data_IF_804308907207
#
_entry.id   IF_804308907207
#
_cell.length_a   1.000
_cell.length_b   1.000
_cell.length_c   1.000
_cell.angle_alpha   90.00
_cell.angle_beta   90.00
_cell.angle_gamma   90.00
#
_symmetry.space_group_name_H-M   'P 1'
#
loop_
_entity.id
_entity.type
_entity.pdbx_description
1 polymer ?
#
# COMPACT_ATOMS: atom_id res chain seq x y z
N UNK A 1 22.23 -41.84 31.57
CA UNK A 1 21.20 -40.28 31.11
C UNK A 1 22.15 -39.74 30.48
N UNK A 2 21.11 -39.65 28.93
CA UNK A 2 21.31 -39.03 27.62
C UNK A 2 20.83 -37.26 27.70
N UNK A 3 21.30 -36.52 28.20
CA UNK A 3 21.23 -35.57 27.91
C UNK A 3 21.17 -35.08 26.38
N UNK A 4 19.63 -34.89 25.51
CA UNK A 4 19.66 -34.43 24.31
C UNK A 4 19.74 -33.07 24.88
N UNK A 5 20.49 -32.06 24.46
CA UNK A 5 20.45 -30.79 24.08
C UNK A 5 20.13 -30.35 23.22
N UNK A 6 18.58 -29.73 23.32
CA UNK A 6 17.88 -29.05 22.29
C UNK A 6 18.52 -27.72 22.09
N UNK A 7 19.53 -28.05 21.10
CA UNK A 7 19.86 -26.59 19.70
C UNK A 7 18.51 -25.34 19.54
N UNK A 8 18.26 -24.57 20.38
CA UNK A 8 17.42 -23.29 19.58
C UNK A 8 18.43 -23.33 17.87
N UNK A 9 17.67 -23.85 17.11
CA UNK A 9 17.85 -22.85 16.02
C UNK A 9 17.44 -21.62 15.96
N UNK A 10 16.96 -20.60 16.46
CA UNK A 10 16.58 -19.08 15.96
C UNK A 10 17.37 -18.56 15.09
N UNK A 11 16.49 -19.05 14.07
CA UNK A 11 17.46 -18.90 12.68
C UNK A 11 16.69 -17.19 12.16
N UNK A 12 17.63 -16.14 11.96
CA UNK A 12 17.20 -15.30 11.32
C UNK A 12 16.51 -15.31 10.69
N UNK A 13 15.35 -14.66 10.99
CA UNK A 13 13.84 -14.74 9.67
C UNK A 13 14.39 -13.55 8.96
N UNK A 14 14.48 -13.68 7.79
CA UNK A 14 14.14 -12.64 6.71
C UNK A 14 12.48 -12.55 6.95
N UNK A 15 11.93 -11.98 7.46
CA UNK A 15 10.17 -11.40 7.14
C UNK A 15 10.43 -10.66 6.63
N UNK A 16 9.26 -10.60 5.67
CA UNK A 16 7.82 -9.45 4.94
C UNK A 16 7.00 -9.27 5.80
N UNK A 17 5.98 -8.51 5.58
CA UNK A 17 4.87 -8.65 6.35
C UNK A 17 3.83 -8.41 4.35
N UNK A 18 2.71 -9.26 4.39
CA UNK A 18 1.46 -9.13 3.61
C UNK A 18 0.36 -9.27 3.71
N UNK A 19 -0.23 -8.13 3.83
CA UNK A 19 -1.33 -8.09 4.21
C UNK A 19 -2.59 -7.45 3.60
N UNK A 20 -4.07 -7.81 3.54
CA UNK A 20 -5.26 -6.42 2.92
C UNK A 20 -5.51 -5.80 4.01
N UNK A 21 -6.08 -4.65 3.35
CA UNK A 21 -6.55 -3.87 4.03
C UNK A 21 -8.17 -3.49 3.29
N UNK A 22 -9.10 -3.16 3.70
CA UNK A 22 -10.34 -3.05 3.19
C UNK A 22 -10.50 -1.82 2.68
N UNK A 23 -11.30 -1.47 1.85
CA UNK A 23 -11.74 0.25 1.92
C UNK A 23 -12.66 1.06 2.93
N UNK A 24 -12.32 1.66 3.14
CA UNK A 24 -13.13 2.60 3.72
C UNK A 24 -13.76 3.53 3.79
N UNK A 25 -13.53 4.37 2.22
CA UNK A 25 -14.05 5.38 1.77
C UNK A 25 -13.89 5.87 0.50
N UNK A 26 -14.40 6.08 -0.69
CA UNK A 26 -13.90 6.84 -1.71
C UNK A 26 -14.21 8.01 -1.36
N UNK A 27 -13.20 9.35 -1.14
CA UNK A 27 -13.10 10.68 -1.07
C UNK A 27 -12.40 11.49 -1.53
N UNK A 28 -12.63 12.76 -2.05
CA UNK A 28 -12.35 14.07 -2.40
C UNK A 28 -11.64 14.60 -1.23
N UNK A 29 -10.69 14.04 -0.82
CA UNK A 29 -9.97 14.36 0.32
C UNK A 29 -8.21 13.89 0.37
N UNK A 30 -7.68 14.92 0.40
CA UNK A 30 -6.00 14.64 0.14
C UNK A 30 -5.34 15.68 1.58
N UNK A 31 -5.02 14.75 2.19
CA UNK A 31 -4.27 16.16 3.65
C UNK A 31 -2.90 16.03 2.97
N UNK A 32 -2.09 15.24 2.58
CA UNK A 32 -0.46 15.69 2.29
C UNK A 32 -0.34 16.68 0.96
N UNK A 33 -0.97 16.19 -0.28
CA UNK A 33 -0.53 17.40 -1.48
C UNK A 33 -1.72 18.53 -1.23
N UNK A 34 -3.15 18.59 -1.20
CA UNK A 34 -3.51 19.54 -0.57
C UNK A 34 -4.62 19.73 0.92
N UNK A 35 -3.92 19.94 1.66
CA UNK A 35 -4.05 19.76 3.14
C UNK A 35 -5.59 21.05 3.23
N UNK A 36 -6.51 20.10 3.54
CA UNK A 36 -8.05 21.30 4.50
C UNK A 36 -8.59 21.71 2.95
N UNK A 37 -8.04 21.03 1.83
CA UNK A 37 -8.87 21.44 0.77
C UNK A 37 -10.15 20.03 0.42
N UNK A 38 -11.48 20.98 0.43
CA UNK A 38 -12.67 20.13 0.27
C UNK A 38 -13.64 20.44 -0.85
N UNK A 39 -13.72 20.04 -1.61
CA UNK A 39 -13.03 18.61 -2.31
C UNK A 39 -11.70 18.93 -2.77
N UNK A 40 -10.78 17.99 -2.54
CA UNK A 40 -9.43 18.26 -3.71
C UNK A 40 -9.82 17.55 -4.73
N UNK A 41 -8.42 18.10 -6.02
CA UNK A 41 -8.61 18.13 -6.88
C UNK A 41 -8.75 16.08 -7.53
N UNK A 42 -7.82 15.54 -7.19
CA UNK A 42 -8.08 13.81 -6.88
C UNK A 42 -9.38 13.29 -6.21
N UNK A 43 -9.85 12.00 -6.20
CA UNK A 43 -10.44 11.17 -5.96
C UNK A 43 -10.11 10.06 -5.39
N UNK A 44 -9.47 9.53 -4.14
CA UNK A 44 -8.78 8.89 -3.29
C UNK A 44 -9.78 7.57 -3.12
N UNK A 45 -8.92 6.59 -3.18
CA UNK A 45 -9.67 5.16 -2.07
C UNK A 45 -8.54 5.50 -0.93
N UNK A 46 -9.68 4.96 0.23
CA UNK A 46 -9.10 5.48 1.51
C UNK A 46 -9.20 4.33 2.69
N UNK A 47 -7.55 3.35 3.06
CA UNK A 47 -8.34 2.41 3.80
C UNK A 47 -6.96 2.61 5.15
N UNK A 48 -6.98 1.77 5.86
CA UNK A 48 -6.53 1.29 7.53
C UNK A 48 -7.32 1.96 8.22
N UNK A 49 -6.43 2.63 9.00
CA UNK A 49 -7.07 3.64 10.56
C UNK A 49 -8.23 4.27 9.96
N UNK A 50 -9.09 4.94 11.31
CA UNK A 50 -9.62 5.65 11.03
C UNK A 50 -10.27 7.51 11.27
N UNK A 51 -8.65 7.85 11.30
CA UNK A 51 -8.35 8.46 11.86
C UNK A 51 -7.85 9.60 10.37
N UNK A 52 -8.37 8.91 8.98
CA UNK A 52 -8.37 9.81 7.98
C UNK A 52 -8.95 11.15 7.78
N UNK A 53 -8.66 12.64 7.50
CA UNK A 53 -8.69 13.73 7.93
C UNK A 53 -8.22 14.42 6.42
N UNK A 54 -9.26 15.54 6.24
CA UNK A 54 -8.77 16.38 5.85
C UNK A 54 -7.22 17.54 5.90
N UNK A 55 -7.26 17.36 7.20
CA UNK A 55 -6.29 17.96 7.56
C UNK A 55 -5.98 17.04 8.77
N UNK A 56 -4.60 16.66 8.64
CA UNK A 56 -4.15 15.41 9.38
C UNK A 56 -2.48 16.13 9.66
N UNK A 57 -2.77 16.19 11.47
CA UNK A 57 -1.19 16.38 11.91
C UNK A 57 -1.08 15.78 13.10
N UNK A 58 0.45 15.66 13.52
CA UNK A 58 1.33 14.87 14.70
C UNK A 58 1.40 13.81 13.90
N UNK A 59 0.68 12.93 14.88
CA UNK A 59 0.81 10.93 14.73
C UNK A 59 -0.39 10.53 14.77
N UNK A 60 -0.87 10.34 13.62
CA UNK A 60 -2.53 10.03 13.52
C UNK A 60 -2.95 8.82 13.63
N UNK A 61 -1.58 7.56 13.55
CA UNK A 61 -2.11 6.25 14.38
C UNK A 61 -2.70 5.95 15.67
N UNK A 62 -1.98 7.49 16.53
CA UNK A 62 -2.19 7.09 18.17
C UNK A 62 -3.75 7.65 18.32
N UNK A 63 -4.16 8.81 17.13
CA UNK A 63 -5.87 9.17 17.47
C UNK A 63 -7.01 8.20 16.53
N UNK A 64 -6.13 7.28 15.45
CA UNK A 64 -6.70 5.95 15.39
C UNK A 64 -7.71 4.94 16.34
N UNK A 65 -8.87 4.63 16.40
CA UNK A 65 -9.50 3.37 17.28
C UNK A 65 -9.68 2.62 16.40
N UNK A 66 -9.52 2.31 15.48
CA UNK A 66 -10.07 0.87 14.10
C UNK A 66 -9.14 1.12 12.83
N UNK A 67 -9.24 -0.17 12.74
CA UNK A 67 -8.43 -0.01 11.24
C UNK A 67 -8.90 -1.17 10.24
N UNK A 68 -9.00 -1.34 9.17
CA UNK A 68 -10.04 -2.16 8.10
C UNK A 68 -8.66 -3.05 7.91
N UNK A 69 -7.23 -2.64 8.43
CA UNK A 69 -6.20 -3.94 7.49
C UNK A 69 -6.23 -5.31 8.50
N UNK A 70 -5.78 -6.40 8.03
CA UNK A 70 -5.67 -7.48 8.26
C UNK A 70 -4.73 -7.97 10.20
N UNK A 71 -3.75 -6.73 10.35
CA UNK A 71 -3.62 -6.58 11.40
C UNK A 71 -4.25 -5.06 12.14
N UNK A 72 -4.70 -5.70 13.41
CA UNK A 72 -5.57 -4.82 14.15
C UNK A 72 -4.40 -4.20 14.68
N UNK A 73 -3.52 -3.83 14.96
CA UNK A 73 -2.39 -2.76 15.73
C UNK A 73 -2.19 -2.13 14.88
N UNK A 74 -2.35 -1.85 13.21
CA UNK A 74 -1.62 -1.29 12.13
C UNK A 74 -3.27 0.20 11.72
N UNK A 75 -2.90 1.26 12.70
CA UNK A 75 -3.50 2.04 12.92
C UNK A 75 -3.16 3.56 11.31
N UNK A 76 -1.95 2.93 10.71
CA UNK A 76 -1.87 3.84 9.27
C UNK A 76 -2.83 3.93 8.15
N UNK A 77 -2.79 5.17 8.15
CA UNK A 77 -3.39 5.32 6.75
C UNK A 77 -3.00 5.29 5.43
N UNK A 78 -3.29 4.91 4.46
CA UNK A 78 -2.81 4.78 2.93
C UNK A 78 -4.00 5.34 1.99
N UNK A 79 -3.92 6.09 1.21
CA UNK A 79 -4.84 6.61 0.36
C UNK A 79 -4.09 6.49 -1.63
N UNK A 80 -4.61 5.98 -2.23
CA UNK A 80 -4.46 5.85 -3.77
C UNK A 80 -5.73 6.38 -4.57
N UNK A 81 -5.05 7.58 -5.74
CA UNK A 81 -6.11 7.74 -6.51
C UNK A 81 -6.47 6.89 -7.25
N UNK A 82 -8.42 7.04 -7.47
CA UNK A 82 -8.73 6.18 -8.06
C UNK A 82 -8.73 6.17 -9.47
N UNK A 83 -8.54 5.27 -10.04
CA UNK A 83 -8.65 4.82 -11.74
C UNK A 83 -10.54 5.50 -12.45
N UNK A 84 -10.29 6.08 -13.30
CA UNK A 84 -11.37 6.21 -14.00
C UNK A 84 -11.04 5.52 -15.86
N UNK A 85 -11.65 5.34 -16.37
CA UNK A 85 -11.88 4.62 -17.84
C UNK A 85 -12.79 6.27 -18.69
N UNK A 86 -12.08 6.74 -19.73
CA UNK A 86 -13.07 7.53 -20.32
C UNK A 86 -13.17 6.98 -21.45
N UNK A 87 -14.52 7.32 -21.54
CA UNK A 87 -15.54 6.90 -22.51
C UNK A 87 -14.91 7.46 -23.99
N UNK A 88 -15.32 7.34 -25.34
CA UNK A 88 -15.23 7.62 -26.93
C UNK A 88 -16.09 9.06 -26.83
N UNK A 89 -17.25 8.53 -25.72
CA UNK A 89 -18.21 10.28 -25.68
C UNK A 89 -18.22 11.25 -24.90
N UNK A 90 -16.19 10.94 -24.49
CA UNK A 90 -16.08 11.84 -23.06
C UNK A 90 -16.74 11.93 -21.67
N UNK A 91 -17.88 10.50 -21.62
CA UNK A 91 -17.82 10.34 -19.96
C UNK A 91 -16.90 9.60 -19.22
N UNK A 92 -17.11 9.65 -18.05
CA UNK A 92 -15.66 8.81 -17.20
C UNK A 92 -16.47 7.76 -16.89
N UNK A 93 -15.79 6.69 -16.25
CA UNK A 93 -16.75 5.50 -15.61
C UNK A 93 -15.94 5.37 -14.42
N UNK A 94 -16.02 5.17 -13.08
CA UNK A 94 -15.19 4.84 -12.34
C UNK A 94 -14.27 3.43 -12.87
N UNK A 95 -13.29 2.68 -12.32
CA UNK A 95 -12.87 1.59 -12.45
C UNK A 95 -12.56 0.92 -10.97
N UNK A 96 -14.08 -0.22 -10.95
CA UNK A 96 -13.75 -1.26 -9.93
C UNK A 96 -12.45 -1.42 -9.34
N UNK A 97 -12.25 -1.46 -7.63
CA UNK A 97 -11.34 -2.45 -7.47
C UNK A 97 -12.04 -3.51 -7.14
N UNK A 98 -10.71 -4.18 -6.61
CA UNK A 98 -11.24 -5.68 -5.89
C UNK A 98 -9.73 -6.60 -5.14
N UNK A 99 -10.38 -6.85 -4.29
CA UNK A 99 -8.71 -8.04 -3.48
C UNK A 99 -7.80 -8.49 -4.35
N UNK A 100 -6.53 -8.24 -3.76
CA UNK A 100 -5.70 -9.00 -4.37
C UNK A 100 -5.74 -10.56 -4.55
N UNK A 101 -5.09 -11.46 -4.69
CA UNK A 101 -5.61 -13.08 -4.67
C UNK A 101 -4.67 -13.35 -3.22
N UNK A 102 -4.77 -14.18 -2.69
CA UNK A 102 -4.03 -14.97 -1.45
C UNK A 102 -3.99 -13.93 -0.17
N UNK A 103 -5.12 -13.05 0.19
CA UNK A 103 -4.88 -12.26 1.30
C UNK A 103 -5.41 -13.08 2.62
N UNK A 104 -5.74 -13.57 2.08
CA UNK A 104 -6.76 -14.56 3.32
C UNK A 104 -5.94 -15.70 4.26
N UNK A 105 -6.02 -16.46 5.69
CA UNK A 105 -4.99 -17.19 6.28
C UNK A 105 -4.75 -18.49 5.07
N UNK A 106 -3.41 -18.54 5.85
CA UNK A 106 -2.31 -19.59 4.88
C UNK A 106 -2.39 -19.39 3.61
N UNK A 107 -2.82 -18.26 2.62
CA UNK A 107 -2.32 -17.82 1.49
C UNK A 107 -3.68 -18.11 0.78
N UNK A 108 -4.70 -18.68 1.33
CA UNK A 108 -6.27 -18.15 0.89
C UNK A 108 -6.80 -16.95 -0.04
N UNK A 109 -7.57 -17.29 -0.66
CA UNK A 109 -7.84 -15.93 -0.80
C UNK A 109 -8.90 -14.96 0.45
N UNK A 110 -9.03 -13.87 0.93
CA UNK A 110 -10.17 -13.17 1.77
C UNK A 110 -11.14 -12.99 1.27
N UNK A 111 -12.48 -13.71 1.96
CA UNK A 111 -13.65 -13.86 1.44
C UNK A 111 -14.52 -12.04 2.16
N UNK A 112 -14.03 -11.79 3.09
CA UNK A 112 -14.13 -10.45 3.97
C UNK A 112 -13.17 -9.14 3.17
N UNK A 113 -12.72 -9.06 2.65
CA UNK A 113 -11.64 -8.31 2.25
C UNK A 113 -12.52 -7.80 1.15
N UNK A 114 -12.96 -6.05 1.62
CA UNK A 114 -13.80 -5.79 0.10
C UNK A 114 -12.97 -4.15 -0.59
N UNK A 115 -12.67 -4.43 -1.47
CA UNK A 115 -12.09 -3.39 -2.79
C UNK A 115 -10.34 -3.35 -1.77
N UNK A 116 -10.07 -2.15 -1.41
CA UNK A 116 -8.96 -1.62 -1.02
C UNK A 116 -7.32 -2.48 -1.47
N UNK A 117 -6.58 -2.54 -0.97
CA UNK A 117 -5.19 -2.77 -1.35
C UNK A 117 -4.41 -4.17 -0.38
N UNK A 118 -3.41 -4.35 -0.96
CA UNK A 118 -2.50 -4.91 -0.32
C UNK A 118 -1.00 -4.67 0.67
N UNK A 119 -1.04 -4.26 1.31
CA UNK A 119 0.26 -3.98 2.01
C UNK A 119 1.84 -4.71 1.84
N UNK A 120 2.70 -4.39 1.80
CA UNK A 120 3.82 -5.14 1.80
C UNK A 120 4.62 -3.96 2.31
N UNK A 121 5.39 -4.17 3.52
CA UNK A 121 6.17 -4.21 4.11
C UNK A 121 7.34 -5.40 4.21
N UNK A 122 8.54 -4.94 3.15
CA UNK A 122 9.85 -5.68 2.84
C UNK A 122 10.87 -4.87 2.99
N UNK A 123 11.87 -5.65 3.24
CA UNK A 123 13.05 -5.20 3.56
C UNK A 123 14.42 -5.03 2.85
N UNK A 124 13.60 -5.29 1.62
CA UNK A 124 14.47 -4.52 0.90
C UNK A 124 13.67 -5.21 -0.72
N UNK A 125 13.63 -6.61 -0.49
CA UNK A 125 12.83 -7.61 -1.83
C UNK A 125 11.77 -8.55 -0.53
N UNK A 126 11.18 -9.39 -1.59
CA UNK A 126 10.86 -10.66 -0.49
C UNK A 126 11.33 -11.49 -0.14
N UNK A 127 12.60 -11.43 -0.76
CA UNK A 127 14.03 -12.50 -0.49
C UNK A 127 14.98 -12.31 0.70
N UNK A 128 15.35 -10.54 0.40
CA UNK A 128 16.38 -10.35 0.87
C UNK A 128 16.41 -9.03 1.77
N UNK A 129 16.86 -8.63 2.91
CA UNK A 129 16.63 -7.32 3.55
C UNK A 129 18.37 -6.71 2.80
N UNK A 130 19.16 -7.25 1.98
CA UNK A 130 20.37 -6.68 1.70
C UNK A 130 21.47 -6.37 2.93
N UNK A 131 21.14 -7.05 3.93
CA UNK A 131 22.05 -6.93 4.96
C UNK A 131 22.15 -5.74 5.66
N UNK A 132 20.73 -5.17 5.09
CA UNK A 132 21.17 -3.66 6.02
C UNK A 132 19.97 -3.69 7.49
N UNK A 133 20.61 -2.77 8.32
CA UNK A 133 19.89 -2.91 9.72
C UNK A 133 18.46 -1.90 9.35
N UNK A 134 16.92 -2.17 9.52
CA UNK A 134 15.80 -1.48 9.10
C UNK A 134 15.45 -1.10 10.44
N UNK A 135 14.89 0.31 10.61
CA UNK A 135 14.45 0.91 11.07
C UNK A 135 13.03 1.07 10.80
N UNK A 136 11.78 0.84 12.06
CA UNK A 136 10.87 1.76 11.68
C UNK A 136 11.06 3.38 11.24
N UNK A 137 9.63 3.51 10.68
CA UNK A 137 9.52 5.03 10.70
C UNK A 137 9.24 5.90 12.03
N UNK A 138 9.78 6.97 11.90
CA UNK A 138 9.24 8.15 12.68
C UNK A 138 7.97 8.39 12.64
N UNK A 139 7.64 8.59 14.45
CA UNK A 139 6.30 9.08 14.23
C UNK A 139 5.67 10.05 13.53
N UNK A 140 4.72 10.73 12.37
CA UNK A 140 4.52 11.51 11.98
C UNK A 140 4.83 11.31 10.56
N UNK A 141 5.66 10.25 10.08
CA UNK A 141 6.09 10.05 9.18
C UNK A 141 5.15 9.92 8.02
N UNK A 142 5.49 10.91 6.51
CA UNK A 142 4.40 10.92 5.30
C UNK A 142 5.55 10.45 4.58
N UNK A 143 5.11 9.75 2.97
CA UNK A 143 5.20 9.77 1.97
C UNK A 143 4.72 10.11 1.17
N UNK A 144 4.57 10.44 -0.18
CA UNK A 144 4.00 10.34 -1.29
C UNK A 144 4.89 9.87 -2.94
N UNK A 145 3.78 9.16 -3.66
CA UNK A 145 4.24 8.69 -4.93
C UNK A 145 3.85 8.96 -6.13
N UNK A 146 4.34 9.63 -7.16
CA UNK A 146 3.77 10.22 -7.97
C UNK A 146 3.71 11.86 -8.43
N UNK A 147 3.18 12.14 -9.44
CA UNK A 147 2.79 13.86 -9.23
C UNK A 147 2.30 14.22 -10.28
N UNK A 148 0.81 14.91 -9.62
CA UNK A 148 -0.62 15.29 -10.81
C UNK A 148 -0.34 15.68 -11.58
N UNK A 149 0.55 16.68 -11.49
CA UNK A 149 1.09 17.67 -12.65
C UNK A 149 2.23 17.39 -13.47
N UNK A 150 2.77 16.06 -13.81
CA UNK A 150 3.91 15.39 -14.52
C UNK A 150 3.25 15.10 -15.76
N UNK A 151 3.69 15.42 -16.68
CA UNK A 151 3.23 15.42 -18.32
C UNK A 151 4.71 15.12 -19.63
N UNK A 152 5.56 14.13 -18.63
CA UNK A 152 6.68 13.76 -19.46
C UNK A 152 6.14 12.42 -19.46
N UNK A 153 6.55 11.76 -20.39
CA UNK A 153 6.43 10.23 -21.07
C UNK A 153 7.31 9.49 -20.36
N UNK A 154 7.98 9.93 -19.34
CA UNK A 154 9.05 9.10 -18.40
C UNK A 154 8.18 8.56 -17.35
N UNK A 155 7.90 6.81 -16.90
CA UNK A 155 7.08 6.77 -15.89
C UNK A 155 8.53 7.47 -14.53
N UNK A 156 7.42 7.23 -13.50
CA UNK A 156 7.45 7.92 -11.95
C UNK A 156 8.09 6.74 -11.42
N UNK A 157 9.64 7.38 -10.85
CA UNK A 157 9.66 6.12 -9.76
C UNK A 157 9.40 6.11 -8.77
N UNK A 158 8.86 4.22 -8.58
CA UNK A 158 8.32 3.58 -7.43
C UNK A 158 6.80 3.68 -8.01
N UNK A 159 6.19 4.38 -9.06
CA UNK A 159 5.08 3.83 -9.37
C UNK A 159 5.59 3.09 -10.62
N UNK A 160 4.45 1.68 -10.54
CA UNK A 160 4.60 0.80 -11.71
C UNK A 160 3.38 -0.15 -12.25
N UNK A 161 3.25 -0.73 -12.93
CA UNK A 161 1.42 -1.11 -13.56
C UNK A 161 2.28 -2.77 -13.64
N UNK A 162 1.03 -3.76 -13.37
CA UNK A 162 1.09 -4.83 -14.43
C UNK A 162 -0.40 -5.46 -14.94
N UNK A 163 -0.37 -5.55 -16.19
CA UNK A 163 -1.09 -6.16 -16.52
C UNK A 163 -1.08 -7.31 -16.43
N UNK A 164 -2.74 -7.85 -15.42
CA UNK A 164 -3.55 -8.93 -15.07
C UNK A 164 -3.79 -9.99 -16.48
N UNK A 165 -3.03 -11.06 -16.64
CA UNK A 165 -3.77 -12.20 -17.49
C UNK A 165 -4.67 -13.03 -16.45
N UNK A 166 -4.43 -13.23 -14.94
CA UNK A 166 -5.03 -13.58 -14.52
C UNK A 166 -4.65 -13.09 -12.87
N UNK A 167 -5.89 -13.01 -12.06
CA UNK A 167 -5.44 -12.61 -10.78
C UNK A 167 -4.20 -12.82 -10.00
N UNK A 168 -3.50 -14.18 -10.39
CA UNK A 168 -2.11 -14.46 -9.62
C UNK A 168 -0.69 -14.15 -10.77
N UNK A 169 -1.12 -13.56 -11.89
CA UNK A 169 -0.04 -12.61 -12.55
C UNK A 169 0.97 -12.04 -11.53
N UNK A 170 2.31 -12.18 -12.15
CA UNK A 170 3.16 -11.54 -11.17
C UNK A 170 4.61 -11.14 -12.23
N UNK A 171 5.21 -9.97 -11.61
CA UNK A 171 6.94 -9.75 -12.12
C UNK A 171 6.96 -8.94 -12.65
N UNK A 172 5.69 -8.76 -14.16
CA UNK A 172 6.17 -8.13 -15.60
C UNK A 172 5.59 -6.70 -14.75
N UNK A 173 6.49 -5.96 -14.34
CA UNK A 173 6.00 -4.42 -14.05
C UNK A 173 6.29 -3.65 -15.02
N UNK A 174 6.18 -2.33 -15.43
CA UNK A 174 5.99 -1.79 -16.56
C UNK A 174 6.00 -0.16 -15.61
N UNK A 175 6.44 1.14 -16.42
CA UNK A 175 6.85 2.33 -15.92
C UNK A 175 5.15 3.01 -16.11
N UNK A 176 4.90 2.31 -17.15
CA UNK A 176 3.29 3.40 -18.03
C UNK A 176 2.32 1.70 -17.86
N UNK A 177 0.98 2.89 -18.10
CA UNK A 177 0.44 2.33 -18.11
C UNK A 177 -0.02 0.97 -19.22
N UNK A 178 -0.65 -0.03 -19.29
CA UNK A 178 -0.97 -1.24 -20.10
C UNK A 178 -1.28 -0.48 -21.59
N UNK A 179 -0.73 -0.76 -22.26
CA UNK A 179 -1.27 -0.40 -23.92
C UNK A 179 -1.90 -1.25 -24.40
N UNK A 180 -2.44 -2.75 -24.29
CA UNK A 180 -3.63 -3.71 -24.13
C UNK A 180 -4.44 -3.51 -23.09
N UNK A 181 -5.56 -4.76 -23.32
CA UNK A 181 -6.19 -4.89 -22.45
C UNK A 181 -5.69 -5.87 -21.77
N UNK A 182 -6.31 -5.71 -20.29
CA UNK A 182 -5.93 -6.70 -19.28
C UNK A 182 -6.69 -7.82 -18.57
N UNK A 183 -7.10 -9.07 -19.49
CA UNK A 183 -8.25 -9.84 -18.62
C UNK A 183 -8.87 -9.78 -16.83
N UNK A 184 -7.81 -9.34 -16.82
CA UNK A 184 -7.84 -9.56 -15.04
C UNK A 184 -7.56 -8.03 -14.36
N UNK A 185 -7.74 -7.28 -14.99
CA UNK A 185 -7.43 -5.53 -14.48
C UNK A 185 -5.94 -5.26 -14.60
N UNK A 186 -5.62 -4.33 -14.28
CA UNK A 186 -4.68 -4.01 -14.14
C UNK A 186 -4.19 -3.70 -12.40
N UNK A 187 -2.94 -4.00 -12.31
CA UNK A 187 -2.31 -4.15 -10.99
C UNK A 187 -1.72 -2.57 -10.57
N UNK A 188 -1.60 -2.24 -10.04
CA UNK A 188 -0.98 -0.80 -9.90
C UNK A 188 0.14 -1.10 -8.02
N UNK A 189 1.15 -0.85 -8.66
CA UNK A 189 2.31 -1.00 -7.33
C UNK A 189 2.93 0.32 -6.82
N UNK A 190 3.00 0.73 -5.60
CA UNK A 190 4.02 2.09 -5.20
C UNK A 190 4.59 1.45 -4.29
N UNK A 191 6.07 1.81 -4.50
CA UNK A 191 6.76 1.51 -4.06
C UNK A 191 7.49 2.65 -3.76
N UNK A 192 7.77 2.67 -1.87
CA UNK A 192 8.02 3.99 -1.51
C UNK A 192 9.74 2.87 -0.69
N UNK A 193 11.04 3.55 -0.31
CA UNK A 193 12.21 3.09 0.28
C UNK A 193 11.90 2.79 1.55
N UNK A 194 12.56 2.06 2.01
CA UNK A 194 13.12 1.49 3.44
C UNK A 194 13.57 2.86 3.83
N UNK A 195 12.97 2.66 5.33
CA UNK A 195 15.00 3.70 6.32
C UNK A 195 15.69 2.46 6.93
N UNK A 196 16.41 3.46 6.43
CA UNK A 196 17.84 2.72 7.58
C UNK A 196 18.40 3.56 8.19
N UNK A 197 19.06 3.01 9.39
CA UNK A 197 19.40 3.92 10.44
C UNK A 197 19.06 4.87 11.58
N UNK A 198 19.22 5.63 12.41
CA UNK A 198 19.49 4.19 13.99
C UNK A 198 18.12 4.90 14.77
N UNK A 199 17.73 3.70 15.86
CA UNK A 199 16.89 3.75 17.08
C UNK A 199 15.65 4.58 16.87
N UNK A 200 14.95 3.88 16.97
CA UNK A 200 13.15 4.55 17.98
C UNK A 200 12.40 3.87 17.55
N UNK A 201 11.62 2.65 17.94
CA UNK A 201 10.53 1.89 17.81
C UNK A 201 9.16 2.72 18.06
N UNK A 202 8.48 2.49 17.07
CA UNK A 202 6.82 3.17 16.79
C UNK A 202 6.39 2.21 15.63
N UNK A 203 4.92 1.74 15.44
CA UNK A 203 4.67 1.09 14.18
C UNK A 203 3.37 1.59 13.86
N UNK A 204 3.67 3.77 13.13
CA UNK A 204 2.42 4.04 12.80
C UNK A 204 2.73 5.43 11.55
N UNK A 205 2.50 4.76 10.43
CA UNK A 205 3.52 5.55 9.14
C UNK A 205 2.37 5.46 8.01
N UNK A 206 2.36 6.73 7.28
CA UNK A 206 1.44 6.86 6.17
C UNK A 206 2.11 7.25 5.30
N UNK A 207 1.37 6.93 3.84
CA UNK A 207 1.64 6.64 2.57
C UNK A 207 0.44 7.21 1.80
N UNK A 208 0.41 8.20 1.00
CA UNK A 208 -0.09 9.04 0.05
C UNK A 208 0.26 8.15 -1.65
N UNK A 209 -0.40 8.12 -2.42
CA UNK A 209 -0.09 7.59 -3.89
C UNK A 209 -0.83 8.89 -5.04
#
# INVERSE_FOLDING_TARGET
MKWLSLFLYAGLSEAGLRFGCSSVSIQRIDPLVEPGQVPSAHVHQIVGGNAFQPNMEGDIGEQGTCTTCAYTEDFSNYWTAVMYFKHENGSYKRVPQYANAQLGYEGHDAPDIKGGMTIYYTQKDLYSNGDQYITSFQPGFRMTVGSPTRNTSEGYPGLKYTCLETILTRGSETSDFPDKPCPAGVMVIQHFPAQVFPFLSGFDRFCEV
#
